data_IF_339396092893
#
_entry.id   IF_339396092893
#
_cell.length_a   1.000
_cell.length_b   1.000
_cell.length_c   1.000
_cell.angle_alpha   90.00
_cell.angle_beta   90.00
_cell.angle_gamma   90.00
#
_symmetry.space_group_name_H-M   'P 1'
#
loop_
_entity.id
_entity.type
_entity.pdbx_description
1 polymer ?
#
# COMPACT_ATOMS: atom_id res chain seq x y z
N UNK A 1 -5.99 -17.17 -4.50
CA UNK A 1 -4.19 -17.36 -4.65
C UNK A 1 -4.68 -16.14 -5.65
N UNK A 2 -3.35 -15.07 -5.51
CA UNK A 2 -3.16 -14.11 -6.68
C UNK A 2 -2.19 -15.04 -7.39
N UNK A 3 -2.27 -14.62 -8.68
CA UNK A 3 -1.90 -15.07 -10.07
C UNK A 3 -0.93 -14.35 -10.82
N UNK A 4 0.32 -14.91 -11.02
CA UNK A 4 0.78 -14.14 -12.18
C UNK A 4 0.87 -14.27 -13.28
N UNK A 5 0.14 -13.58 -14.09
CA UNK A 5 -0.17 -13.30 -15.67
C UNK A 5 0.93 -13.43 -16.64
N UNK A 6 1.91 -12.84 -16.25
CA UNK A 6 3.37 -12.40 -16.95
C UNK A 6 4.47 -11.93 -15.94
N UNK A 7 5.51 -12.54 -15.98
CA UNK A 7 6.49 -11.79 -15.59
C UNK A 7 7.67 -11.86 -16.54
N UNK A 8 8.87 -10.96 -16.44
CA UNK A 8 9.37 -10.45 -17.01
C UNK A 8 10.58 -9.90 -16.26
N UNK A 9 12.18 -10.17 -16.43
CA UNK A 9 13.44 -9.90 -15.79
C UNK A 9 13.86 -8.46 -16.35
N UNK A 10 13.72 -7.70 -15.95
CA UNK A 10 14.76 -6.67 -16.89
C UNK A 10 15.73 -6.50 -16.71
N UNK A 11 16.38 -5.63 -17.42
CA UNK A 11 18.20 -5.58 -18.15
C UNK A 11 18.52 -5.27 -16.75
N UNK A 12 18.23 -4.08 -15.91
CA UNK A 12 18.84 -3.55 -14.84
C UNK A 12 18.33 -4.82 -13.46
N UNK A 13 17.97 -5.85 -14.00
CA UNK A 13 18.43 -6.81 -12.46
C UNK A 13 17.02 -7.51 -11.83
N UNK A 14 15.63 -6.23 -12.19
CA UNK A 14 14.72 -6.51 -10.82
C UNK A 14 13.81 -7.73 -12.20
N UNK A 15 12.72 -8.05 -11.06
CA UNK A 15 11.99 -8.89 -11.78
C UNK A 15 10.89 -8.16 -12.04
N UNK A 16 9.65 -7.84 -12.73
CA UNK A 16 8.74 -7.54 -12.71
C UNK A 16 7.45 -8.51 -12.99
N UNK A 17 5.88 -8.83 -12.29
CA UNK A 17 5.39 -9.53 -12.51
C UNK A 17 4.23 -8.50 -12.82
N UNK A 18 2.98 -8.99 -13.52
CA UNK A 18 2.02 -8.24 -13.92
C UNK A 18 0.95 -9.68 -13.11
N UNK A 19 0.25 -9.00 -12.16
CA UNK A 19 -0.36 -10.21 -11.27
C UNK A 19 -1.79 -9.40 -10.97
N UNK A 20 -2.61 -10.59 -11.27
CA UNK A 20 -4.13 -10.48 -10.93
C UNK A 20 -4.42 -10.97 -9.74
N UNK A 21 -5.46 -10.38 -8.65
CA UNK A 21 -5.63 -10.75 -7.62
C UNK A 21 -5.51 -9.69 -6.39
N UNK A 22 -6.09 -10.02 -5.39
CA UNK A 22 -6.62 -8.87 -4.14
C UNK A 22 -4.84 -8.60 -3.45
N UNK A 23 -4.80 -7.25 -3.55
CA UNK A 23 -3.43 -6.49 -3.03
C UNK A 23 -3.41 -6.55 -1.45
N UNK A 24 -4.19 -6.91 -0.67
CA UNK A 24 -4.53 -7.19 0.23
C UNK A 24 -4.19 -8.60 0.95
N UNK A 25 -3.69 -9.59 0.07
CA UNK A 25 -3.47 -11.07 0.37
C UNK A 25 -1.75 -11.18 -0.19
N UNK A 26 -1.15 -10.18 -0.90
CA UNK A 26 0.09 -9.97 -0.92
C UNK A 26 1.18 -10.60 -0.07
N UNK A 27 2.26 -11.07 -0.21
CA UNK A 27 3.20 -11.26 0.60
C UNK A 27 4.90 -11.16 0.13
N UNK A 28 4.93 -9.59 0.28
CA UNK A 28 5.51 -8.54 -0.05
C UNK A 28 6.58 -7.63 1.13
N UNK A 29 7.45 -6.80 0.98
CA UNK A 29 7.42 -6.28 1.98
C UNK A 29 7.16 -4.77 1.81
N UNK A 30 6.13 -4.19 0.93
CA UNK A 30 5.23 -2.81 1.03
C UNK A 30 4.21 -3.32 -0.20
N UNK A 31 3.36 -2.83 -0.08
CA UNK A 31 2.23 -2.91 -0.93
C UNK A 31 2.18 -0.95 -1.22
N UNK A 32 1.83 -0.36 -2.59
CA UNK A 32 1.91 0.89 -2.48
C UNK A 32 0.10 1.32 -2.35
N UNK A 33 -0.46 2.33 -2.04
CA UNK A 33 -1.93 2.39 -2.44
C UNK A 33 -1.90 3.87 -2.88
N UNK A 34 -2.88 3.64 -3.37
CA UNK A 34 -3.48 4.66 -4.27
C UNK A 34 -4.74 5.76 -3.00
N UNK A 35 -3.87 6.36 -2.07
CA UNK A 35 -4.23 7.43 -1.45
C UNK A 35 -5.13 8.47 -1.69
N UNK A 36 -5.62 9.08 -1.14
CA UNK A 36 -5.72 11.14 -1.20
C UNK A 36 -4.70 11.51 -0.12
N UNK A 37 -4.55 13.07 -0.86
CA UNK A 37 -3.40 13.96 -0.04
C UNK A 37 -4.35 13.93 1.39
N UNK A 38 -5.32 13.85 2.01
CA UNK A 38 -5.86 13.64 3.56
C UNK A 38 -5.38 12.47 4.02
N UNK A 39 -5.13 11.53 3.30
CA UNK A 39 -4.56 9.75 3.91
C UNK A 39 -6.06 9.39 4.26
N UNK A 40 -7.15 9.62 3.88
CA UNK A 40 -8.12 8.89 4.43
C UNK A 40 -8.84 7.60 3.78
N UNK A 41 -9.12 6.65 4.12
CA UNK A 41 -9.11 5.26 3.29
C UNK A 41 -10.19 4.92 3.07
N UNK A 42 -11.30 5.71 3.19
CA UNK A 42 -12.47 5.25 2.94
C UNK A 42 -13.06 4.45 1.74
N UNK A 43 -12.93 4.50 0.71
CA UNK A 43 -12.95 3.44 -0.38
C UNK A 43 -12.10 2.83 -1.55
N UNK A 44 -12.46 1.91 -2.70
CA UNK A 44 -11.62 1.79 -3.63
C UNK A 44 -10.44 0.55 -2.63
N UNK A 45 -9.15 0.94 -3.24
CA UNK A 45 -8.10 -0.01 -3.11
C UNK A 45 -7.79 0.29 -1.77
N UNK A 46 -7.86 1.85 -1.44
CA UNK A 46 -7.37 2.35 -0.11
C UNK A 46 -8.42 1.38 1.17
N UNK A 47 -9.91 2.00 0.91
CA UNK A 47 -10.76 1.39 1.73
C UNK A 47 -10.81 -0.07 1.97
N UNK A 48 -10.23 -1.37 0.83
CA UNK A 48 -9.81 -2.63 1.05
C UNK A 48 -8.57 -3.28 2.08
N UNK A 49 -7.32 -2.03 1.64
CA UNK A 49 -5.80 -2.03 2.68
C UNK A 49 -6.32 -2.04 4.13
N UNK A 50 -6.96 -0.69 4.35
CA UNK A 50 -7.90 -0.01 5.97
C UNK A 50 -7.89 -1.23 6.42
N UNK A 51 -9.48 -1.94 6.14
CA UNK A 51 -10.45 -2.52 6.21
C UNK A 51 -9.58 -4.05 6.75
N UNK A 52 -8.36 -4.71 5.47
CA UNK A 52 -7.87 -5.49 6.11
C UNK A 52 -6.84 -5.71 6.80
N UNK A 53 -5.75 -4.38 6.69
CA UNK A 53 -5.17 -4.14 7.38
C UNK A 53 -5.45 -3.45 8.98
N UNK A 54 -6.78 -3.36 9.34
CA UNK A 54 -7.63 -2.84 10.60
C UNK A 54 -7.10 -1.26 11.00
N UNK A 55 -7.54 -0.57 11.64
CA UNK A 55 -7.50 0.49 12.73
C UNK A 55 -5.83 1.60 12.24
N UNK A 56 -4.85 0.20 12.72
CA UNK A 56 -4.07 0.92 12.90
C UNK A 56 -3.55 1.78 11.48
N UNK A 57 -3.82 1.31 10.26
CA UNK A 57 -3.60 2.41 9.09
C UNK A 57 -3.56 3.56 9.19
N UNK A 58 -4.96 3.76 9.33
CA UNK A 58 -6.01 4.88 9.42
C UNK A 58 -5.60 5.85 10.64
N UNK A 59 -5.01 5.38 11.97
CA UNK A 59 -4.51 5.97 13.19
C UNK A 59 -3.22 6.49 12.57
N UNK A 60 -1.75 5.65 11.77
CA UNK A 60 -0.27 6.26 11.68
C UNK A 60 -0.99 7.07 10.34
N UNK A 61 -1.98 7.01 9.60
CA UNK A 61 -2.13 7.86 8.73
C UNK A 61 -2.46 9.45 9.50
N UNK A 62 -3.39 9.28 10.02
CA UNK A 62 -3.68 10.52 10.77
C UNK A 62 -2.37 11.08 11.55
N UNK A 63 -1.46 10.53 12.28
CA UNK A 63 -0.48 10.82 12.75
C UNK A 63 0.64 11.34 11.74
N UNK A 64 0.69 10.78 11.07
CA UNK A 64 1.49 10.97 9.77
C UNK A 64 0.92 12.55 9.33
N UNK A 65 -0.19 12.82 8.75
CA UNK A 65 -0.87 14.09 8.25
C UNK A 65 -0.60 15.01 9.37
N UNK A 66 -0.83 15.14 10.93
CA UNK A 66 -0.67 15.75 11.85
C UNK A 66 0.98 16.22 12.18
N UNK A 67 1.81 15.52 11.77
CA UNK A 67 3.37 15.78 11.77
C UNK A 67 4.02 16.12 10.70
N UNK A 68 3.23 16.07 9.35
CA UNK A 68 4.21 16.04 7.92
C UNK A 68 3.45 17.38 7.13
N UNK A 69 1.67 17.44 7.52
CA UNK A 69 0.63 18.43 6.81
C UNK A 69 0.39 17.02 5.41
N UNK A 70 -0.52 17.72 4.49
CA UNK A 70 -0.82 16.74 3.49
C UNK A 70 0.16 16.05 2.19
N UNK A 71 -0.23 15.01 2.20
CA UNK A 71 0.81 14.17 1.15
C UNK A 71 0.96 15.03 -0.21
N UNK A 72 2.28 15.14 -0.56
CA UNK A 72 2.41 15.37 -1.96
C UNK A 72 2.88 14.68 -2.99
N UNK A 73 3.04 15.13 -4.32
CA UNK A 73 3.48 13.97 -4.72
C UNK A 73 5.15 13.59 -4.46
N UNK A 74 5.76 14.26 -4.65
CA UNK A 74 7.10 14.60 -4.10
C UNK A 74 7.48 13.94 -2.61
N UNK A 75 6.68 13.45 -1.85
CA UNK A 75 6.91 13.60 -0.60
C UNK A 75 5.75 12.45 -0.06
N UNK A 76 5.61 11.10 -0.60
CA UNK A 76 4.61 9.57 0.08
C UNK A 76 4.68 9.43 1.44
N UNK A 77 3.92 9.28 2.10
CA UNK A 77 3.61 9.09 3.27
C UNK A 77 3.88 7.39 3.22
N UNK A 78 4.08 6.88 4.75
CA UNK A 78 3.89 5.31 4.75
C UNK A 78 3.57 5.52 6.14
N UNK A 79 3.01 4.20 6.24
CA UNK A 79 2.65 3.30 7.78
C UNK A 79 3.25 1.78 7.81
N UNK A 80 3.28 1.29 8.77
CA UNK A 80 3.43 -0.25 8.65
C UNK A 80 2.05 -1.10 7.82
N UNK A 81 2.04 -2.21 7.63
CA UNK A 81 1.02 -3.03 6.90
C UNK A 81 0.07 -3.34 8.24
N UNK A 82 -0.28 -2.81 9.56
CA UNK A 82 -1.13 -3.25 10.52
C UNK A 82 -1.00 -4.75 10.13
N UNK A 83 -2.42 -5.62 10.19
CA UNK A 83 -2.93 -6.68 9.94
C UNK A 83 -2.30 -7.50 8.90
N UNK A 84 -1.94 -6.76 7.46
CA UNK A 84 -1.77 -7.64 6.29
C UNK A 84 -0.32 -8.09 6.96
N UNK A 85 -0.28 -8.90 5.39
CA UNK A 85 1.31 -10.05 5.16
C UNK A 85 2.03 -8.58 4.78
N UNK A 86 2.05 -7.58 3.98
CA UNK A 86 3.09 -6.78 4.14
C UNK A 86 3.76 -6.05 5.29
N UNK A 87 4.86 -5.33 4.84
CA UNK A 87 5.61 -4.98 6.34
C UNK A 87 5.25 -3.34 6.35
N UNK A 88 5.21 -2.76 5.70
CA UNK A 88 4.52 -0.91 5.19
C UNK A 88 3.33 -1.35 3.67
N UNK A 89 2.78 -0.11 4.19
CA UNK A 89 1.93 0.39 3.24
C UNK A 89 2.51 2.12 2.71
N UNK A 90 2.83 2.20 1.82
CA UNK A 90 3.39 3.06 0.94
C UNK A 90 2.17 3.94 0.19
#
# INVERSE_FOLDING_TARGET
MNQIIREQNLESGQRFQLVRGDITREKVDAIVNAANVYLQHGGGVAGAIALKGGSQIQVESEDWVRKHGLVKPESPAYTSGGSLLCRYVI
#
